data_IF_606846117356
#
_entry.id   IF_606846117356
#
_cell.length_a   1.000
_cell.length_b   1.000
_cell.length_c   1.000
_cell.angle_alpha   90.00
_cell.angle_beta   90.00
_cell.angle_gamma   90.00
#
_symmetry.space_group_name_H-M   'P 1'
#
loop_
_entity.id
_entity.type
_entity.pdbx_description
1 polymer ?
#
# COMPACT_ATOMS: atom_id res chain seq x y z
N UNK A 1 2.17 8.79 -2.31
CA UNK A 1 1.93 7.37 -2.37
C UNK A 1 1.04 7.01 -3.40
N UNK A 2 -0.47 7.67 -3.26
CA UNK A 2 -1.05 7.69 -4.17
C UNK A 2 -0.64 7.80 -6.13
N UNK A 3 -0.34 8.70 -6.01
CA UNK A 3 0.19 8.85 -7.24
C UNK A 3 1.64 8.65 -7.68
N UNK A 4 2.31 8.01 -6.96
CA UNK A 4 3.74 6.87 -7.30
C UNK A 4 3.26 5.79 -7.55
N UNK A 5 1.94 5.14 -6.88
CA UNK A 5 1.76 3.59 -7.51
C UNK A 5 0.96 4.03 -9.12
N UNK A 6 0.16 4.72 -9.63
CA UNK A 6 -0.52 5.64 -10.41
C UNK A 6 1.16 5.33 -11.42
N UNK A 7 2.14 6.11 -10.91
CA UNK A 7 3.08 6.30 -12.47
C UNK A 7 3.78 5.02 -12.16
N UNK A 8 3.60 4.08 -11.35
CA UNK A 8 4.22 2.82 -11.72
C UNK A 8 3.62 1.90 -12.14
N UNK A 9 2.16 1.88 -12.43
CA UNK A 9 1.72 1.40 -13.83
C UNK A 9 2.27 1.87 -15.33
N UNK A 10 2.51 2.83 -15.67
CA UNK A 10 3.22 3.08 -16.47
C UNK A 10 4.35 2.65 -17.70
N UNK A 11 5.12 1.72 -16.47
CA UNK A 11 6.08 1.11 -17.50
C UNK A 11 5.50 -0.48 -17.68
N UNK A 12 4.19 -1.01 -17.61
CA UNK A 12 3.24 -1.98 -18.02
C UNK A 12 2.35 -1.76 -19.21
N UNK A 13 2.18 -0.83 -19.17
CA UNK A 13 1.47 0.31 -20.69
C UNK A 13 1.57 -0.88 -21.72
N UNK A 14 2.40 -1.61 -21.80
CA UNK A 14 2.79 -2.48 -23.30
C UNK A 14 1.90 -4.35 -22.76
N UNK A 15 2.17 -4.28 -21.21
CA UNK A 15 1.78 -5.38 -21.12
C UNK A 15 0.12 -5.21 -21.37
N UNK A 16 -0.60 -4.24 -20.71
CA UNK A 16 -1.58 -3.77 -20.44
C UNK A 16 -2.59 -3.96 -21.63
N UNK A 17 -1.87 -3.44 -23.07
CA UNK A 17 -2.80 -3.27 -24.06
C UNK A 17 -2.60 -5.12 -24.75
N UNK A 18 -2.19 -5.79 -24.46
CA UNK A 18 -2.09 -6.87 -25.22
C UNK A 18 -3.50 -8.10 -24.35
N UNK A 19 -3.77 -7.66 -23.35
CA UNK A 19 -4.87 -8.28 -22.99
C UNK A 19 -5.52 -7.43 -21.73
N UNK A 20 -7.03 -7.46 -21.90
CA UNK A 20 -8.29 -7.05 -21.09
C UNK A 20 -7.98 -7.70 -19.65
N UNK A 21 -7.46 -8.71 -19.39
CA UNK A 21 -7.00 -9.21 -17.97
C UNK A 21 -5.95 -8.32 -17.18
N UNK A 22 -5.31 -8.15 -17.94
CA UNK A 22 -3.89 -7.45 -16.91
C UNK A 22 -4.15 -5.52 -17.18
N UNK A 23 -5.27 -5.40 -18.00
CA UNK A 23 -6.04 -4.05 -17.49
C UNK A 23 -6.81 -4.27 -16.13
N UNK A 24 -7.81 -5.32 -16.23
CA UNK A 24 -8.43 -5.57 -14.79
C UNK A 24 -7.51 -5.83 -13.91
N UNK A 25 -6.46 -6.54 -13.98
CA UNK A 25 -5.74 -6.71 -12.86
C UNK A 25 -5.13 -5.36 -12.22
N UNK A 26 -4.24 -4.27 -13.34
CA UNK A 26 -4.07 -2.96 -13.15
C UNK A 26 -4.86 -2.34 -12.16
N UNK A 27 -6.67 -2.37 -11.85
CA UNK A 27 -7.22 -2.31 -11.18
C UNK A 27 -7.43 -2.17 -9.68
N UNK A 28 -6.96 -3.59 -9.36
CA UNK A 28 -7.09 -4.13 -7.98
C UNK A 28 -6.01 -2.93 -7.16
N UNK A 29 -4.83 -2.65 -7.56
CA UNK A 29 -4.25 -1.74 -6.08
C UNK A 29 -5.27 -0.57 -6.31
N UNK A 30 -5.64 0.46 -7.06
CA UNK A 30 -6.81 1.36 -7.50
C UNK A 30 -7.56 1.38 -6.17
N UNK A 31 -8.61 -0.33 -6.48
CA UNK A 31 -9.58 -0.72 -5.77
C UNK A 31 -8.82 -0.55 -4.26
N UNK A 32 -7.87 -1.55 -3.75
CA UNK A 32 -8.01 -1.32 -2.48
C UNK A 32 -7.41 0.20 -1.98
N UNK A 33 -6.69 1.03 -2.44
CA UNK A 33 -6.03 2.24 -2.31
C UNK A 33 -7.31 3.39 -2.22
N UNK A 34 -8.41 2.75 -2.77
CA UNK A 34 -10.11 3.68 -2.74
C UNK A 34 -10.45 3.51 -1.35
N UNK A 35 -10.59 1.55 -0.70
CA UNK A 35 -11.00 0.96 0.01
C UNK A 35 -9.91 1.67 1.89
N UNK A 36 -8.57 2.12 1.21
CA UNK A 36 -7.79 2.61 2.78
C UNK A 36 -8.21 3.70 3.02
N UNK A 37 -8.36 4.69 1.55
CA UNK A 37 -9.26 5.97 1.53
C UNK A 37 -10.14 5.65 2.37
N UNK A 38 -11.49 5.48 2.14
CA UNK A 38 -12.25 4.98 3.34
C UNK A 38 -12.37 4.67 4.40
N UNK A 39 -11.27 4.29 5.03
CA UNK A 39 -10.90 3.81 6.28
C UNK A 39 -10.80 4.72 6.96
N UNK A 40 -9.51 5.63 6.32
CA UNK A 40 -8.61 6.44 6.83
C UNK A 40 -9.35 7.89 6.94
N UNK A 41 -9.93 8.69 6.77
CA UNK A 41 -10.98 9.29 6.34
C UNK A 41 -12.77 8.94 6.77
N UNK A 42 -12.99 9.58 8.04
CA UNK A 42 -14.66 9.79 7.92
C UNK A 42 -15.55 10.13 7.38
N UNK A 43 -16.65 10.32 7.76
CA UNK A 43 -17.97 10.72 7.12
C UNK A 43 -17.83 11.61 8.34
N UNK A 44 -17.62 13.19 7.44
CA UNK A 44 -17.90 14.54 8.63
C UNK A 44 -19.25 14.88 7.88
N UNK A 45 -20.02 13.99 7.14
CA UNK A 45 -21.32 15.08 6.85
C UNK A 45 -22.72 14.71 7.60
N UNK A 46 -22.17 13.32 8.55
CA UNK A 46 -23.27 13.41 9.58
C UNK A 46 -23.28 12.97 11.11
N UNK A 47 -21.58 13.29 11.50
CA UNK A 47 -21.33 13.40 12.63
C UNK A 47 -20.99 14.80 13.13
N UNK A 48 -21.72 15.10 14.15
CA UNK A 48 -21.23 16.66 14.98
C UNK A 48 -19.81 16.97 15.39
N UNK A 49 -19.35 16.00 15.95
CA UNK A 49 -17.67 15.84 16.57
C UNK A 49 -17.46 14.64 15.92
N UNK A 50 -16.26 14.51 15.24
CA UNK A 50 -15.44 13.34 14.85
C UNK A 50 -13.85 13.50 15.77
N UNK A 51 -14.03 12.54 16.43
CA UNK A 51 -12.53 12.38 17.16
C UNK A 51 -11.25 11.35 16.42
N UNK A 52 -10.96 12.12 15.26
CA UNK A 52 -9.82 11.69 14.78
C UNK A 52 -9.63 10.26 14.90
N UNK A 53 -8.51 10.63 16.29
CA UNK A 53 -8.05 9.60 17.21
C UNK A 53 -8.49 8.65 17.17
N UNK A 54 -9.48 8.54 17.79
CA UNK A 54 -10.51 7.25 18.07
C UNK A 54 -11.19 6.89 16.92
N UNK A 55 -11.55 7.47 15.98
CA UNK A 55 -11.78 6.77 14.76
C UNK A 55 -10.45 6.15 13.92
N UNK A 56 -9.17 6.66 13.77
CA UNK A 56 -8.31 6.25 13.30
C UNK A 56 -8.00 4.37 13.84
N UNK A 57 -7.60 4.29 15.37
CA UNK A 57 -8.03 3.14 16.21
C UNK A 57 -8.30 2.38 16.34
N UNK A 58 -9.82 2.96 15.94
CA UNK A 58 -10.58 1.69 15.86
C UNK A 58 -10.65 0.98 14.45
N UNK A 59 -10.41 1.49 13.87
CA UNK A 59 -9.80 1.17 12.54
C UNK A 59 -9.24 0.50 11.83
N UNK A 60 -7.68 0.69 12.75
CA UNK A 60 -6.55 0.40 12.52
C UNK A 60 -6.01 -0.84 11.96
N UNK A 61 -7.31 -1.69 12.33
CA UNK A 61 -6.94 -3.52 11.99
C UNK A 61 -6.85 -3.51 10.58
N UNK A 62 -8.38 -2.91 9.65
CA UNK A 62 -8.96 -3.05 8.40
C UNK A 62 -7.76 -2.36 8.05
N UNK A 63 -7.10 -0.97 8.13
CA UNK A 63 -5.86 -0.26 7.84
C UNK A 63 -4.84 -1.60 7.06
N UNK A 64 -3.96 -2.18 8.62
CA UNK A 64 -2.89 -2.35 8.24
C UNK A 64 -3.40 -4.18 7.74
N UNK A 65 -4.47 -4.77 7.80
CA UNK A 65 -5.34 -5.65 6.88
C UNK A 65 -4.87 -5.76 5.08
N UNK A 66 -5.33 -4.17 5.55
CA UNK A 66 -5.57 -3.67 3.77
C UNK A 66 -4.00 -3.57 2.90
N UNK A 67 -2.83 -2.97 3.77
CA UNK A 67 -1.48 -3.15 3.70
C UNK A 67 -0.97 -4.70 3.55
N UNK A 68 -1.53 -5.09 3.93
CA UNK A 68 -1.15 -6.98 3.84
C UNK A 68 -1.43 -7.44 2.44
N UNK A 69 -2.56 -7.31 2.45
CA UNK A 69 -3.58 -7.39 0.63
C UNK A 69 -2.62 -6.73 0.00
N UNK A 70 -2.28 -5.24 -0.22
CA UNK A 70 -1.80 -4.63 -0.87
C UNK A 70 -0.16 -5.16 -1.25
N UNK A 71 0.82 -5.55 -0.31
CA UNK A 71 1.68 -5.84 -0.14
C UNK A 71 1.66 -7.59 -1.28
N UNK A 72 0.81 -8.16 -0.44
CA UNK A 72 0.84 -9.74 -1.11
C UNK A 72 0.30 -9.51 -2.59
N UNK A 73 -0.55 -8.37 -3.22
CA UNK A 73 -0.42 -7.99 -4.97
C UNK A 73 0.46 -7.53 -5.48
N UNK A 74 1.31 -6.78 -4.69
CA UNK A 74 2.43 -6.66 -5.72
C UNK A 74 3.83 -7.57 -5.52
N UNK A 75 3.65 -8.84 -4.65
CA UNK A 75 4.06 -10.05 -5.00
C UNK A 75 3.89 -10.82 -6.26
N UNK A 76 2.20 -10.71 -6.25
CA UNK A 76 1.47 -11.30 -7.21
C UNK A 76 1.81 -10.79 -8.36
N UNK A 77 2.08 -9.19 -8.22
CA UNK A 77 1.86 -8.68 -9.72
C UNK A 77 3.63 -8.66 -10.26
N UNK A 78 4.30 -9.19 -9.69
CA UNK A 78 5.61 -9.41 -10.03
C UNK A 78 6.00 -10.68 -10.99
N UNK A 79 5.06 -11.86 -10.79
CA UNK A 79 4.59 -12.91 -11.50
C UNK A 79 3.61 -12.42 -12.70
N UNK A 80 2.77 -11.73 -12.89
CA UNK A 80 1.87 -10.98 -13.55
C UNK A 80 2.44 -10.60 -15.14
N UNK A 81 3.03 -9.58 -14.14
CA UNK A 81 3.96 -8.65 -15.22
C UNK A 81 5.48 -9.06 -15.21
N UNK A 82 6.02 -8.76 -16.29
CA UNK A 82 7.89 -9.51 -16.12
C UNK A 82 7.95 -7.77 -15.41
N UNK A 83 8.30 -8.12 -14.22
CA UNK A 83 8.83 -6.87 -13.65
C UNK A 83 10.38 -7.18 -14.19
N UNK A 84 10.95 -5.68 -14.22
CA UNK A 84 12.64 -5.16 -14.32
C UNK A 84 13.34 -5.51 -13.48
N UNK A 85 14.14 -6.18 -12.95
CA UNK A 85 15.78 -5.67 -11.99
C UNK A 85 15.73 -7.18 -11.19
N UNK A 86 16.19 -7.10 -9.70
CA UNK A 86 16.50 -8.08 -8.97
C UNK A 86 15.01 -8.38 -8.24
N UNK A 87 13.80 -8.80 -9.03
CA UNK A 87 12.52 -9.42 -8.47
C UNK A 87 13.00 -10.75 -6.99
N UNK A 88 13.63 -10.59 -6.84
CA UNK A 88 13.93 -11.63 -5.61
C UNK A 88 14.18 -11.17 -4.46
N UNK A 89 14.90 -10.07 -4.72
CA UNK A 89 15.07 -9.04 -3.26
C UNK A 89 13.55 -8.23 -3.22
N UNK A 90 13.55 -7.90 -4.58
CA UNK A 90 12.41 -6.94 -3.88
C UNK A 90 11.03 -7.71 -3.44
N UNK A 91 10.69 -9.29 -3.83
CA UNK A 91 9.76 -9.77 -3.08
C UNK A 91 10.05 -10.26 -1.83
N UNK A 92 11.32 -10.33 -1.40
CA UNK A 92 11.86 -10.75 -0.14
C UNK A 92 11.61 -9.20 1.00
N UNK A 93 11.74 -7.95 0.22
CA UNK A 93 10.83 -6.18 0.63
C UNK A 93 9.85 -6.88 0.66
N UNK A 94 9.01 -7.21 0.19
CA UNK A 94 7.42 -7.23 0.25
C UNK A 94 7.16 -8.22 1.03
N UNK A 95 7.74 -9.16 1.09
CA UNK A 95 7.26 -10.31 2.11
C UNK A 95 7.44 -10.02 3.27
N UNK A 96 8.47 -9.69 3.73
CA UNK A 96 8.61 -8.39 5.19
C UNK A 96 7.62 -7.83 5.42
N UNK A 97 7.29 -6.94 4.54
CA UNK A 97 6.08 -5.69 4.52
C UNK A 97 4.70 -6.10 4.96
N UNK A 98 4.21 -7.83 4.43
CA UNK A 98 3.09 -8.74 4.48
C UNK A 98 3.43 -8.82 6.09
N UNK A 99 4.21 -9.57 6.17
CA UNK A 99 4.65 -9.87 7.99
C UNK A 99 4.59 -8.69 8.76
N UNK A 100 5.03 -7.45 8.55
CA UNK A 100 4.88 -6.42 9.59
C UNK A 100 3.41 -6.13 9.85
N UNK A 101 2.77 -6.06 8.03
CA UNK A 101 1.25 -5.26 8.34
C UNK A 101 0.62 -6.64 8.87
N UNK A 102 0.46 -7.75 8.58
CA UNK A 102 0.05 -8.73 9.17
C UNK A 102 -0.08 -8.42 11.11
N UNK A 103 0.81 -8.65 11.40
CA UNK A 103 1.79 -8.83 12.55
C UNK A 103 1.18 -7.07 13.50
N UNK A 104 0.99 -6.33 12.31
CA UNK A 104 0.29 -4.52 13.37
C UNK A 104 -1.14 -4.64 12.74
N UNK A 105 -2.00 -5.52 12.33
CA UNK A 105 -3.07 -5.69 12.29
C UNK A 105 -3.58 -6.77 13.47
N UNK A 106 -3.17 -7.65 13.74
CA UNK A 106 -3.46 -8.42 14.82
C UNK A 106 -3.18 -7.97 15.82
N UNK A 107 -2.15 -7.08 16.20
CA UNK A 107 -1.53 -6.54 17.54
C UNK A 107 -2.04 -4.58 17.26
N UNK A 108 -3.02 -4.38 16.57
CA UNK A 108 -3.49 -2.90 16.13
C UNK A 108 -3.41 -2.27 17.21
N UNK A 109 -3.45 -2.41 18.43
CA UNK A 109 -2.98 -0.90 19.62
C UNK A 109 -2.05 -1.19 20.14
N UNK A 110 -0.99 -1.84 19.44
CA UNK A 110 -0.08 -1.40 20.11
C UNK A 110 1.06 0.05 19.40
N UNK A 111 1.19 0.46 19.45
CA UNK A 111 1.65 2.15 19.55
C UNK A 111 3.05 1.97 18.98
N UNK A 112 3.83 0.95 19.31
CA UNK A 112 5.25 0.86 19.03
C UNK A 112 5.12 0.59 17.03
N UNK A 113 4.47 -0.54 16.91
CA UNK A 113 4.05 -0.57 15.66
C UNK A 113 3.58 0.26 14.40
N UNK A 114 3.00 0.98 14.96
CA UNK A 114 2.78 2.54 14.48
C UNK A 114 3.89 3.45 14.00
N UNK A 115 4.41 3.60 14.94
CA UNK A 115 6.13 4.09 14.99
C UNK A 115 7.50 3.60 14.47
N UNK A 116 6.97 2.15 13.96
CA UNK A 116 7.48 1.78 12.81
C UNK A 116 7.38 1.69 11.66
N UNK A 117 6.12 1.92 11.38
CA UNK A 117 5.44 1.90 9.91
C UNK A 117 6.07 3.53 9.61
N UNK A 118 5.89 4.48 10.09
CA UNK A 118 5.97 5.91 10.05
C UNK A 118 7.52 6.00 10.03
N UNK A 119 8.46 5.36 10.96
CA UNK A 119 9.83 5.37 10.62
C UNK A 119 10.62 5.03 9.24
N UNK A 120 9.73 3.60 8.63
CA UNK A 120 10.05 3.42 7.24
C UNK A 120 9.52 3.73 6.03
N UNK A 121 8.83 4.47 6.20
CA UNK A 121 8.36 5.25 5.53
C UNK A 121 8.36 6.45 5.43
N UNK A 122 8.67 7.37 5.93
CA UNK A 122 10.22 8.03 5.94
C UNK A 122 11.27 8.40 5.92
N UNK A 123 11.65 6.85 5.87
CA UNK A 123 12.98 6.58 5.62
C UNK A 123 12.77 6.54 4.02
N UNK A 124 11.83 5.33 3.54
CA UNK A 124 11.82 5.19 2.03
C UNK A 124 11.46 6.48 1.57
N UNK A 125 10.72 7.28 1.59
CA UNK A 125 9.93 8.74 1.15
C UNK A 125 11.28 9.53 0.80
N UNK A 126 12.38 9.78 1.82
CA UNK A 126 13.70 10.47 1.61
C UNK A 126 15.06 9.58 0.80
N UNK A 127 14.70 8.15 0.36
CA UNK A 127 15.26 7.07 -0.34
C UNK A 127 14.79 7.59 -1.64
N UNK A 128 13.43 8.05 -2.06
CA UNK A 128 12.86 8.39 -3.40
C UNK A 128 13.46 10.01 -3.73
N UNK A 129 13.12 10.38 -2.58
CA UNK A 129 13.67 12.19 -2.84
C UNK A 129 15.48 12.14 -3.33
N UNK A 130 15.96 11.38 -3.09
CA UNK A 130 17.33 11.23 -3.20
C UNK A 130 18.06 10.44 -4.45
N UNK A 131 16.50 9.51 -4.97
CA UNK A 131 16.99 8.98 -5.94
C UNK A 131 16.65 9.43 -7.39
N UNK A 132 15.35 10.66 -7.20
CA UNK A 132 15.48 11.16 -8.11
C UNK A 132 16.62 12.43 -9.20
N UNK A 133 16.69 11.87 -10.45
CA UNK A 133 17.37 12.71 -11.42
C UNK A 133 17.51 14.03 -10.99
N UNK A 134 18.55 14.87 -10.78
CA UNK A 134 18.60 16.45 -10.43
C UNK A 134 18.77 16.90 -12.15
#
# INVERSE_FOLDING_TARGET
>A
MFIQNWWGIWPRVADINQSIFFFIYSLLPIFLFYLISVILFPDFKNQEKVVMKEYFYGNTRWLFALFAVYFVLTIISSFVYNDIGNVLVQNIIRGGGVVLAATAAYFNRTVWLHVIFLAIGYYMLIQFFLALPT
#
